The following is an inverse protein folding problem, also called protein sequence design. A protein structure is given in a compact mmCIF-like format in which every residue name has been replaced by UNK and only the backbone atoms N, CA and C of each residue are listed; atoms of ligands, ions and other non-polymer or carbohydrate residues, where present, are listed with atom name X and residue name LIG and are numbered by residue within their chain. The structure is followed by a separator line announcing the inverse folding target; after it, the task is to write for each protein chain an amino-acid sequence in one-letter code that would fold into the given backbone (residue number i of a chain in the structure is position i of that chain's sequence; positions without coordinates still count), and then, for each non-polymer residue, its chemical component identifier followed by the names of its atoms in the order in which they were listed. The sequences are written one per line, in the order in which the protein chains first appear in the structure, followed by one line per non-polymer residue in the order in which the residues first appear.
data_IF_277205880302
#
_entry.id   IF_277205880302
#
_cell.length_a   1.000
_cell.length_b   1.000
_cell.length_c   1.000
_cell.angle_alpha   90.00
_cell.angle_beta   90.00
_cell.angle_gamma   90.00
#
_symmetry.space_group_name_H-M   'P 1'
#
loop_
_entity.id
_entity.type
_entity.pdbx_description
1 polymer ?
#
# COMPACT_ATOMS: atom_id res chain seq x y z
N UNK A 1 -92.50 -6.40 11.15
CA UNK A 1 -91.77 -6.83 11.59
C UNK A 1 -90.41 -6.71 11.40
N UNK A 2 -89.78 -6.28 12.52
CA UNK A 2 -88.10 -5.29 11.91
C UNK A 2 -86.94 -5.92 11.53
N UNK A 3 -86.14 -5.77 10.71
CA UNK A 3 -84.84 -6.15 11.00
C UNK A 3 -84.14 -5.00 10.90
N UNK A 4 -83.07 -5.25 11.41
CA UNK A 4 -81.82 -3.98 11.66
C UNK A 4 -80.68 -4.53 10.65
N UNK A 5 -80.05 -3.05 10.20
CA UNK A 5 -79.00 -3.58 9.12
C UNK A 5 -77.66 -3.36 10.24
N UNK A 6 -76.50 -4.10 9.73
CA UNK A 6 -75.46 -4.09 10.94
C UNK A 6 -74.40 -3.18 10.36
N UNK A 7 -73.96 -2.42 10.73
CA UNK A 7 -73.17 -1.67 10.70
C UNK A 7 -71.74 -2.20 10.79
N UNK A 8 -70.98 -2.32 9.17
CA UNK A 8 -70.03 -2.82 8.98
C UNK A 8 -68.91 -1.56 9.26
N UNK A 9 -67.84 -1.80 10.07
CA UNK A 9 -66.83 -0.48 10.89
C UNK A 9 -65.84 -1.21 10.30
N UNK A 10 -64.98 -0.18 9.29
CA UNK A 10 -64.01 -0.24 8.41
C UNK A 10 -63.09 0.39 9.51
N UNK A 11 -62.29 -1.08 9.79
CA UNK A 11 -60.42 -0.60 10.14
C UNK A 11 -59.73 -0.13 9.03
N UNK A 12 -59.37 1.47 8.74
CA UNK A 12 -58.03 1.47 8.17
C UNK A 12 -56.93 1.36 8.70
N UNK A 13 -56.22 -0.01 8.50
CA UNK A 13 -54.91 -0.07 8.66
C UNK A 13 -54.10 0.73 8.07
N UNK A 14 -53.46 1.80 8.22
CA UNK A 14 -52.03 2.82 8.42
C UNK A 14 -50.90 1.90 8.54
N UNK A 15 -50.55 1.19 7.50
CA UNK A 15 -48.80 0.84 7.47
C UNK A 15 -48.24 2.20 7.44
N UNK A 16 -47.42 1.82 8.19
CA UNK A 16 -46.56 3.00 8.39
C UNK A 16 -45.07 2.13 8.18
N UNK A 17 -44.84 2.23 6.69
CA UNK A 17 -43.61 2.38 6.07
C UNK A 17 -42.38 3.14 7.48
N UNK A 18 -41.74 2.56 7.81
CA UNK A 18 -40.59 3.09 8.52
C UNK A 18 -39.52 2.89 7.26
N UNK A 19 -39.21 4.10 6.36
CA UNK A 19 -37.68 4.30 5.67
C UNK A 19 -36.72 4.21 6.50
N UNK A 20 -36.12 3.04 6.85
CA UNK A 20 -34.55 2.96 7.53
C UNK A 20 -33.33 3.52 6.98
N UNK A 21 -33.88 4.85 6.69
CA UNK A 21 -32.78 5.33 6.06
C UNK A 21 -30.95 4.95 6.79
N UNK A 22 -30.50 4.09 6.01
CA UNK A 22 -29.37 3.67 6.80
C UNK A 22 -28.31 4.83 6.37
N UNK A 23 -27.92 5.46 6.90
CA UNK A 23 -27.40 6.50 7.61
C UNK A 23 -26.37 6.38 7.74
N UNK A 24 -25.37 5.92 6.23
CA UNK A 24 -23.62 5.64 7.20
C UNK A 24 -23.32 6.56 7.94
N UNK A 25 -23.34 6.38 9.12
CA UNK A 25 -22.36 6.63 10.25
C UNK A 25 -20.77 7.56 10.17
N UNK A 26 -21.18 8.57 9.76
CA UNK A 26 -19.76 9.14 9.32
C UNK A 26 -18.21 8.52 10.23
N UNK A 27 -17.41 8.39 9.21
CA UNK A 27 -16.52 7.55 10.31
C UNK A 27 -15.70 8.46 11.14
N UNK A 28 -15.87 8.10 12.36
CA UNK A 28 -15.13 8.55 13.69
C UNK A 28 -13.74 9.14 13.26
N UNK A 29 -13.41 10.09 12.84
CA UNK A 29 -12.30 11.02 13.04
C UNK A 29 -11.38 11.62 14.17
N UNK A 30 -10.54 11.48 14.91
CA UNK A 30 -9.75 12.72 15.35
C UNK A 30 -8.37 12.97 14.86
N UNK A 31 -8.48 14.13 14.78
CA UNK A 31 -6.86 14.67 14.32
C UNK A 31 -6.19 14.06 15.95
N UNK A 32 -4.60 13.82 15.84
CA UNK A 32 -4.08 13.30 17.04
C UNK A 32 -2.74 14.31 16.79
N UNK A 33 -2.25 15.06 15.75
CA UNK A 33 -1.23 16.28 16.31
C UNK A 33 -1.02 16.36 14.38
N UNK A 34 -0.43 17.63 14.32
CA UNK A 34 -0.19 18.30 12.88
C UNK A 34 1.53 19.30 13.19
N UNK A 35 1.92 18.87 12.13
CA UNK A 35 3.44 19.61 11.88
C UNK A 35 3.76 20.33 10.22
N UNK A 36 3.31 21.70 10.33
CA UNK A 36 3.60 22.09 9.43
C UNK A 36 2.04 21.82 8.54
N UNK A 37 2.32 21.66 7.22
CA UNK A 37 1.50 21.30 6.38
C UNK A 37 0.69 19.45 6.81
N UNK A 38 1.79 18.93 7.44
CA UNK A 38 1.49 17.59 7.89
C UNK A 38 0.37 17.50 8.84
N UNK A 39 -0.35 16.27 9.30
CA UNK A 39 -0.69 16.36 10.45
C UNK A 39 -1.29 14.60 10.43
N UNK A 40 -1.72 13.78 11.41
CA UNK A 40 -1.94 12.78 11.81
C UNK A 40 -3.21 12.73 12.66
N UNK A 41 -4.16 11.90 12.12
CA UNK A 41 -5.50 11.52 12.15
C UNK A 41 -5.52 9.76 12.48
N UNK A 42 -6.59 9.48 13.41
CA UNK A 42 -7.23 8.30 13.22
C UNK A 42 -8.37 7.95 12.86
N UNK A 43 -9.06 7.24 11.83
CA UNK A 43 -9.95 7.45 10.98
C UNK A 43 -10.85 5.53 11.24
N UNK A 44 -11.60 5.20 12.05
CA UNK A 44 -12.44 4.56 12.60
C UNK A 44 -11.08 3.14 13.22
N UNK A 45 -10.32 3.74 14.18
CA UNK A 45 -8.76 3.24 14.93
C UNK A 45 -7.86 2.86 13.59
N UNK A 46 -8.13 3.36 12.45
CA UNK A 46 -6.69 3.14 11.18
C UNK A 46 -6.17 4.50 11.28
N UNK A 47 -4.43 4.77 11.79
CA UNK A 47 -4.29 5.19 11.47
C UNK A 47 -3.76 6.15 10.04
N UNK A 48 -4.14 7.55 9.53
CA UNK A 48 -3.88 8.03 8.83
C UNK A 48 -3.23 9.62 8.53
N UNK A 49 -2.07 9.29 7.75
CA UNK A 49 -1.10 10.57 8.01
C UNK A 49 -0.72 11.10 7.04
N UNK A 50 -0.90 12.50 6.68
CA UNK A 50 -1.09 13.23 5.85
C UNK A 50 0.03 14.12 5.50
N UNK A 51 1.04 14.31 4.49
CA UNK A 51 2.45 15.04 4.41
C UNK A 51 2.27 15.80 2.98
N UNK A 52 2.75 16.69 3.44
CA UNK A 52 2.56 17.91 2.49
C UNK A 52 3.98 18.59 1.88
N UNK A 53 4.32 19.02 0.92
CA UNK A 53 5.46 19.78 0.68
C UNK A 53 6.81 19.21 0.14
N UNK A 54 7.78 19.60 0.14
CA UNK A 54 9.33 19.26 0.07
C UNK A 54 9.14 17.75 0.26
N UNK A 55 10.21 17.27 0.04
CA UNK A 55 10.80 15.44 0.32
C UNK A 55 10.98 15.48 1.97
N UNK A 56 12.26 16.47 2.01
CA UNK A 56 12.71 17.06 3.13
C UNK A 56 11.19 17.06 4.41
N UNK A 57 10.76 18.14 4.02
CA UNK A 57 9.33 18.56 4.67
C UNK A 57 8.58 17.30 5.20
N UNK A 58 7.93 16.59 4.27
CA UNK A 58 7.33 15.56 4.37
C UNK A 58 7.99 14.47 5.21
N UNK A 59 9.31 14.01 5.31
CA UNK A 59 10.09 13.26 5.76
C UNK A 59 10.08 13.66 7.76
N UNK A 60 10.50 15.08 7.55
CA UNK A 60 10.34 15.49 9.09
C UNK A 60 8.67 15.43 9.56
N UNK A 61 7.96 15.49 8.94
CA UNK A 61 6.52 15.46 9.39
C UNK A 61 6.33 14.19 9.72
N UNK A 62 6.63 13.26 8.83
CA UNK A 62 6.25 11.74 9.38
C UNK A 62 6.95 11.92 10.43
N UNK A 63 8.62 12.13 10.58
CA UNK A 63 9.20 11.96 11.71
C UNK A 63 8.12 12.20 13.24
N UNK A 64 8.22 13.33 13.61
CA UNK A 64 7.60 14.41 14.73
C UNK A 64 6.36 13.47 14.50
N UNK A 65 5.65 12.88 13.82
CA UNK A 65 3.73 12.88 14.08
C UNK A 65 3.87 11.40 13.91
N UNK A 66 4.60 10.54 13.87
CA UNK A 66 4.97 9.16 13.87
C UNK A 66 6.18 8.78 14.58
N UNK A 67 6.79 9.78 15.69
CA UNK A 67 7.87 9.41 16.49
C UNK A 67 8.03 8.09 17.46
N UNK A 68 7.23 7.88 18.47
CA UNK A 68 7.18 6.64 19.40
C UNK A 68 6.78 5.02 18.31
N UNK A 69 6.09 5.30 16.94
CA UNK A 69 6.06 4.25 15.99
C UNK A 69 7.40 3.90 14.98
N UNK A 70 7.92 4.85 14.80
CA UNK A 70 9.11 4.74 14.55
C UNK A 70 10.11 3.90 14.87
N UNK A 71 10.57 4.93 16.05
CA UNK A 71 11.47 4.78 17.46
C UNK A 71 11.14 3.25 17.92
N UNK A 72 10.09 2.48 18.05
CA UNK A 72 10.18 0.75 18.20
C UNK A 72 10.08 0.68 17.01
N UNK A 73 9.63 0.67 15.86
CA UNK A 73 9.37 -0.31 14.56
C UNK A 73 11.35 -0.13 14.10
N UNK A 74 11.95 0.55 14.18
CA UNK A 74 13.17 0.79 13.57
C UNK A 74 14.12 -0.01 14.45
N UNK A 75 13.74 0.17 16.09
CA UNK A 75 14.72 -0.83 17.05
C UNK A 75 14.41 -2.37 17.19
N UNK A 76 13.29 -2.37 16.64
CA UNK A 76 13.05 -4.23 16.75
C UNK A 76 13.62 -4.40 15.36
N UNK A 77 13.53 -3.87 14.19
CA UNK A 77 13.64 -4.34 12.89
C UNK A 77 15.45 -4.54 12.56
N UNK A 78 16.21 -3.57 13.16
CA UNK A 78 17.76 -2.81 12.81
C UNK A 78 18.13 -3.96 14.27
N UNK A 79 17.66 -3.90 15.72
CA UNK A 79 18.58 -4.81 16.82
C UNK A 79 17.48 -6.15 17.31
N UNK A 80 16.89 -6.22 16.80
CA UNK A 80 16.35 -7.44 17.77
C UNK A 80 16.14 -8.34 16.43
N UNK A 81 15.60 -8.33 15.19
CA UNK A 81 15.88 -9.06 14.41
C UNK A 81 17.37 -9.08 13.58
N UNK A 82 17.81 -7.68 13.32
CA UNK A 82 18.93 -7.57 12.40
C UNK A 82 20.37 -8.28 13.16
N UNK A 83 20.11 -7.96 14.63
CA UNK A 83 21.48 -8.69 15.27
C UNK A 83 21.55 -9.75 15.41
N UNK A 84 20.20 -10.65 15.45
CA UNK A 84 20.19 -11.95 16.11
C UNK A 84 19.69 -12.79 14.83
N UNK A 85 19.91 -12.46 13.62
CA UNK A 85 19.78 -13.37 12.44
C UNK A 85 20.79 -13.63 11.42
N UNK A 86 21.76 -14.27 11.24
CA UNK A 86 22.79 -14.46 10.14
C UNK A 86 22.51 -14.80 8.72
N UNK A 87 22.73 -13.55 8.19
CA UNK A 87 22.45 -14.17 6.24
C UNK A 87 24.45 -14.83 5.97
N UNK A 88 24.25 -16.19 5.34
CA UNK A 88 25.05 -17.01 5.13
C UNK A 88 25.25 -16.70 3.61
N UNK A 89 26.01 -15.75 2.87
CA UNK A 89 26.62 -15.77 1.51
C UNK A 89 27.91 -16.84 1.31
N UNK A 90 27.92 -18.13 1.59
CA UNK A 90 28.25 -19.17 1.38
C UNK A 90 30.21 -19.00 2.47
N UNK A 91 31.11 -18.27 2.03
CA UNK A 91 32.20 -18.10 2.82
C UNK A 91 31.87 -16.86 3.70
N UNK A 92 31.20 -16.06 3.83
CA UNK A 92 30.90 -14.58 4.41
C UNK A 92 29.78 -15.37 5.20
N UNK A 93 29.40 -14.99 6.41
CA UNK A 93 28.48 -15.24 7.35
C UNK A 93 28.68 -13.47 7.85
N UNK A 94 27.08 -12.90 7.54
CA UNK A 94 27.50 -11.46 7.53
C UNK A 94 25.78 -11.22 8.92
N UNK A 95 26.31 -10.22 9.19
CA UNK A 95 24.91 -9.94 10.26
C UNK A 95 24.01 -9.02 9.21
N UNK A 96 22.46 -9.25 9.29
CA UNK A 96 21.71 -8.69 8.41
C UNK A 96 21.99 -7.01 8.18
N UNK A 97 22.40 -6.49 9.49
CA UNK A 97 22.94 -4.96 9.16
C UNK A 97 23.80 -4.77 8.33
N UNK A 98 24.75 -5.79 8.83
CA UNK A 98 26.28 -5.17 7.62
C UNK A 98 25.84 -5.58 6.00
N UNK A 99 24.75 -6.72 6.11
CA UNK A 99 24.77 -6.77 4.85
C UNK A 99 23.51 -5.91 3.90
N UNK A 100 22.71 -5.42 4.84
CA UNK A 100 22.36 -4.18 4.62
C UNK A 100 23.10 -2.67 3.80
N UNK A 101 23.64 -2.70 5.09
CA UNK A 101 25.00 -1.77 4.85
C UNK A 101 26.00 -1.99 3.00
N UNK A 102 25.87 -3.14 2.99
CA UNK A 102 27.30 -3.46 1.50
C UNK A 102 25.70 -3.11 0.44
N UNK A 103 24.54 -3.44 0.40
CA UNK A 103 23.41 -3.28 -0.37
C UNK A 103 23.24 -1.92 -0.41
N UNK A 104 23.27 -0.65 0.54
CA UNK A 104 23.34 0.55 0.33
C UNK A 104 24.64 0.95 -0.07
N UNK A 105 25.43 0.99 -0.33
CA UNK A 105 26.85 1.24 -0.69
C UNK A 105 26.53 1.24 -2.46
N UNK A 106 26.22 0.12 -2.53
CA UNK A 106 26.38 -0.49 -3.96
C UNK A 106 25.30 0.15 -4.60
N UNK A 107 23.66 0.57 -4.18
CA UNK A 107 22.72 1.68 -4.79
C UNK A 107 22.34 3.14 -4.13
N UNK A 108 23.99 3.35 -3.40
CA UNK A 108 23.90 4.89 -2.87
C UNK A 108 23.77 5.26 -4.50
N UNK A 109 24.70 5.27 -6.10
CA UNK A 109 24.51 5.84 -6.87
C UNK A 109 23.38 6.25 -8.05
N UNK A 110 22.44 5.20 -7.32
CA UNK A 110 21.41 5.16 -7.87
C UNK A 110 20.40 5.65 -7.24
N UNK A 111 20.09 6.10 -5.92
CA UNK A 111 19.03 6.63 -5.05
C UNK A 111 18.63 8.10 -5.49
N UNK A 112 17.66 8.11 -5.52
CA UNK A 112 17.79 9.45 -6.11
C UNK A 112 17.61 10.86 -5.14
N UNK A 113 18.49 11.68 -5.25
CA UNK A 113 18.21 12.71 -3.99
C UNK A 113 17.58 13.14 -3.32
N UNK A 114 15.76 13.03 -3.62
CA UNK A 114 15.00 13.60 -3.43
C UNK A 114 14.75 12.75 -2.03
N UNK A 115 14.84 11.34 -2.13
CA UNK A 115 14.69 10.45 -1.23
C UNK A 115 15.94 10.46 -0.21
N UNK A 116 16.64 10.58 -0.27
CA UNK A 116 18.08 11.17 0.44
C UNK A 116 17.53 12.36 1.49
N UNK A 117 17.01 13.32 0.81
CA UNK A 117 16.39 14.49 1.41
C UNK A 117 15.22 13.93 2.18
N UNK A 118 14.17 13.44 1.76
CA UNK A 118 12.68 12.85 2.78
C UNK A 118 13.18 11.59 4.31
N UNK A 119 14.30 11.31 4.08
CA UNK A 119 15.19 10.05 4.90
C UNK A 119 15.85 11.13 6.28
N UNK A 120 16.47 12.10 5.77
CA UNK A 120 17.25 13.21 5.94
C UNK A 120 16.14 13.76 7.13
N UNK A 121 14.67 14.34 6.80
CA UNK A 121 13.83 15.04 7.36
C UNK A 121 13.29 13.91 8.06
N UNK A 122 12.97 12.45 8.11
CA UNK A 122 12.10 11.84 9.15
C UNK A 122 13.69 11.45 9.98
N UNK A 123 14.76 11.18 9.86
CA UNK A 123 15.39 11.23 11.20
C UNK A 123 15.61 12.58 11.85
N UNK A 124 15.88 13.64 11.25
CA UNK A 124 15.57 15.16 12.20
C UNK A 124 13.79 14.67 12.90
N UNK A 125 13.32 14.90 12.05
CA UNK A 125 11.79 14.61 13.01
C UNK A 125 11.74 13.92 13.82
N UNK A 126 12.21 12.51 13.70
CA UNK A 126 12.05 11.53 14.87
C UNK A 126 12.68 11.56 15.79
N UNK A 127 14.10 12.37 15.52
CA UNK A 127 15.69 12.35 16.48
C UNK A 127 15.84 10.76 16.74
N UNK A 128 16.56 10.58 15.55
CA UNK A 128 17.35 9.34 15.38
C UNK A 128 18.38 9.33 14.39
N UNK A 129 19.33 8.33 14.37
CA UNK A 129 20.55 8.63 12.98
C UNK A 129 19.66 8.49 11.83
N UNK A 130 20.25 9.23 11.19
CA UNK A 130 20.18 9.13 9.70
C UNK A 130 20.28 7.52 9.32
N UNK A 131 21.58 6.89 9.72
CA UNK A 131 22.22 5.88 9.21
C UNK A 131 20.70 4.50 9.72
N UNK A 132 20.17 4.90 10.84
CA UNK A 132 19.15 3.64 10.90
C UNK A 132 18.03 3.67 10.23
N UNK A 133 17.04 5.05 10.14
CA UNK A 133 16.25 5.46 9.01
C UNK A 133 16.65 4.68 7.36
N UNK A 134 18.35 4.83 6.90
CA UNK A 134 18.73 4.52 5.71
C UNK A 134 18.54 3.18 5.69
N UNK A 135 19.23 2.50 6.66
CA UNK A 135 19.37 1.07 6.49
C UNK A 135 17.81 0.15 6.72
N UNK A 136 17.00 1.03 7.45
CA UNK A 136 15.54 0.77 6.84
C UNK A 136 14.45 0.49 6.17
N UNK A 137 14.96 1.80 5.06
CA UNK A 137 14.38 1.80 3.80
C UNK A 137 14.68 1.65 2.82
N UNK A 138 16.37 0.14 3.06
CA UNK A 138 16.87 -0.30 2.36
C UNK A 138 16.80 -1.63 2.05
N UNK A 139 15.89 -2.54 3.43
CA UNK A 139 15.75 -3.30 3.67
C UNK A 139 15.01 -4.26 2.55
N UNK A 140 15.67 -5.23 1.51
CA UNK A 140 15.31 -5.71 0.44
C UNK A 140 13.51 -6.47 0.83
N UNK A 141 13.21 -6.02 -0.12
CA UNK A 141 11.22 -7.22 -0.12
C UNK A 141 12.12 -8.32 -0.67
N UNK A 142 11.81 -9.01 0.28
CA UNK A 142 12.47 -10.72 -0.31
C UNK A 142 11.43 -11.97 -0.18
N UNK A 143 10.11 -11.82 0.14
CA UNK A 143 9.09 -12.27 0.45
C UNK A 143 8.20 -12.80 -0.92
N UNK A 144 7.38 -13.82 -0.53
CA UNK A 144 6.41 -14.02 -1.67
C UNK A 144 5.35 -13.15 -1.19
N UNK A 145 4.51 -12.66 -2.57
CA UNK A 145 2.93 -12.01 -2.22
C UNK A 145 2.64 -12.62 -3.43
N UNK A 146 1.44 -11.91 -3.18
CA UNK A 146 0.10 -12.08 -4.53
C UNK A 146 -0.34 -10.83 -5.07
N UNK A 147 -0.59 -10.55 -6.16
CA UNK A 147 -1.43 -9.54 -6.62
C UNK A 147 -2.18 -9.90 -8.09
N UNK A 148 -3.49 -8.81 -8.31
CA UNK A 148 -4.25 -9.14 -9.30
C UNK A 148 -4.80 -8.11 -9.51
N UNK A 149 -5.07 -7.81 -10.82
CA UNK A 149 -6.48 -7.04 -11.62
C UNK A 149 -7.34 -7.79 -11.85
N UNK A 150 -8.73 -7.28 -11.74
CA UNK A 150 -9.66 -8.16 -12.59
C UNK A 150 -10.46 -6.78 -13.01
N UNK A 151 -10.88 -6.63 -14.35
CA UNK A 151 -11.83 -5.69 -15.12
C UNK A 151 -12.83 -6.35 -16.37
N UNK A 152 -13.51 -5.22 -17.11
CA UNK A 152 -14.64 -5.66 -18.14
C UNK A 152 -15.46 -6.87 -17.63
N UNK A 153 -14.91 -7.79 -18.95
CA UNK A 153 -16.15 -9.16 -18.06
C UNK A 153 -15.54 -9.97 -17.32
N UNK A 154 -14.62 -9.69 -16.68
CA UNK A 154 -14.76 -10.77 -15.79
C UNK A 154 -15.50 -9.94 -14.53
N UNK A 155 -16.02 -8.29 -14.11
CA UNK A 155 -16.41 -7.97 -13.48
C UNK A 155 -18.14 -8.11 -13.61
N UNK A 156 -18.77 -7.32 -12.60
CA UNK A 156 -19.99 -7.51 -12.92
C UNK A 156 -20.65 -6.24 -13.94
N UNK A 157 -19.68 -5.11 -13.38
CA UNK A 157 -19.98 -3.80 -14.22
C UNK A 157 -18.45 -3.36 -14.96
N UNK A 158 -17.78 -4.17 -15.53
CA UNK A 158 -16.86 -3.39 -15.89
C UNK A 158 -15.70 -3.21 -15.21
N UNK A 159 -15.75 -2.92 -13.84
CA UNK A 159 -15.35 -2.39 -12.59
C UNK A 159 -13.58 -2.59 -12.78
N UNK A 160 -12.77 -1.82 -12.68
CA UNK A 160 -11.47 -2.23 -12.88
C UNK A 160 -11.05 -2.58 -10.89
N UNK A 161 -10.49 -3.70 -10.73
CA UNK A 161 -9.94 -4.09 -8.95
C UNK A 161 -8.84 -4.58 -9.11
N UNK A 162 -8.16 -3.89 -8.31
CA UNK A 162 -6.44 -4.18 -8.62
C UNK A 162 -6.03 -4.56 -6.75
N UNK A 163 -6.39 -6.23 -6.84
CA UNK A 163 -5.73 -6.64 -5.35
C UNK A 163 -4.24 -6.98 -5.13
N UNK A 164 -4.04 -6.78 -3.98
CA UNK A 164 -2.54 -6.61 -3.46
C UNK A 164 -2.14 -7.34 -2.00
N UNK A 165 -2.15 -8.84 -2.19
CA UNK A 165 -1.45 -9.36 -0.63
C UNK A 165 0.16 -9.53 -0.53
N UNK A 166 0.34 -8.85 0.76
CA UNK A 166 1.98 -8.99 1.05
C UNK A 166 1.51 -9.99 1.95
N UNK A 167 2.62 -10.79 1.84
CA UNK A 167 2.76 -12.01 2.95
C UNK A 167 4.50 -11.58 3.34
N UNK A 168 4.70 -11.34 4.13
CA UNK A 168 5.67 -10.58 4.67
C UNK A 168 6.01 -11.43 6.48
N UNK A 169 6.89 -11.00 7.39
CA UNK A 169 6.63 -11.82 8.26
C UNK A 169 6.23 -10.94 9.62
N UNK A 170 4.61 -11.31 10.00
CA UNK A 170 4.03 -11.03 11.05
C UNK A 170 4.74 -11.14 12.76
N UNK A 171 5.82 -11.72 12.57
CA UNK A 171 6.71 -11.95 13.61
C UNK A 171 7.73 -11.49 14.05
N UNK A 172 7.89 -9.98 13.02
CA UNK A 172 8.64 -8.84 13.15
C UNK A 172 7.77 -7.78 13.69
N UNK A 173 6.32 -7.62 13.98
CA UNK A 173 5.95 -6.61 14.55
C UNK A 173 5.83 -5.15 13.83
N UNK A 174 5.80 -5.75 12.77
CA UNK A 174 5.39 -4.43 11.64
C UNK A 174 3.89 -3.89 11.16
N UNK A 175 3.35 -4.76 11.89
CA UNK A 175 1.88 -4.47 12.03
C UNK A 175 1.60 -3.72 13.11
N UNK A 176 2.33 -3.35 14.41
CA UNK A 176 2.12 -2.37 15.48
C UNK A 176 2.16 -0.89 15.21
N UNK A 177 2.93 -0.63 13.77
CA UNK A 177 3.35 0.66 13.13
C UNK A 177 2.79 0.72 11.83
N UNK A 178 1.17 -0.12 11.25
CA UNK A 178 0.59 0.33 10.11
C UNK A 178 0.20 1.35 10.01
N UNK A 179 0.30 2.03 9.01
CA UNK A 179 0.16 3.72 8.34
C UNK A 179 -0.55 3.49 7.16
N UNK A 180 -1.66 4.65 6.90
CA UNK A 180 -1.61 4.84 5.54
C UNK A 180 -1.17 6.49 5.39
N UNK A 181 -0.32 6.55 4.34
CA UNK A 181 0.23 7.75 4.06
C UNK A 181 -0.76 8.22 2.69
N UNK A 182 -0.95 9.53 3.03
CA UNK A 182 -1.67 10.42 2.01
C UNK A 182 -0.87 11.20 1.94
N UNK A 183 0.37 11.61 0.38
CA UNK A 183 0.94 12.35 0.76
C UNK A 183 1.12 12.83 -0.58
N UNK A 184 1.26 14.45 -0.77
CA UNK A 184 1.49 15.52 -1.36
C UNK A 184 2.98 16.41 -2.00
N UNK A 185 3.16 15.60 -2.40
CA UNK A 185 4.88 16.13 -3.19
C UNK A 185 4.60 17.35 -3.62
N UNK A 186 5.57 18.31 -3.33
CA UNK A 186 5.57 19.67 -3.98
C UNK A 186 6.22 19.22 -5.39
N UNK A 187 5.25 19.66 -6.47
CA UNK A 187 5.58 19.36 -7.86
C UNK A 187 5.44 17.73 -8.38
N UNK A 188 4.59 17.16 -7.46
CA UNK A 188 4.17 15.75 -7.56
C UNK A 188 2.99 15.31 -7.77
N UNK A 189 2.62 14.46 -8.32
CA UNK A 189 1.22 13.57 -8.42
C UNK A 189 0.48 13.27 -6.74
N UNK A 190 -0.38 14.12 -6.02
CA UNK A 190 -0.80 13.42 -5.06
C UNK A 190 -1.48 11.64 -4.92
N UNK A 191 -1.00 10.75 -3.55
CA UNK A 191 -0.88 9.80 -3.50
C UNK A 191 -1.20 8.93 -2.03
N UNK A 192 -1.45 7.56 -2.06
CA UNK A 192 -1.86 6.97 -1.33
C UNK A 192 -0.73 5.78 -0.82
N UNK A 193 0.02 5.61 0.13
CA UNK A 193 0.70 4.60 0.02
C UNK A 193 0.39 3.84 1.64
N UNK A 194 0.18 2.52 1.30
CA UNK A 194 -0.52 1.61 2.46
C UNK A 194 1.08 1.03 2.83
N UNK A 195 1.49 1.75 4.12
CA UNK A 195 2.90 1.33 4.52
C UNK A 195 2.81 1.03 5.92
N UNK A 196 4.25 1.22 6.63
CA UNK A 196 4.21 1.21 8.11
C UNK A 196 5.49 2.36 8.45
N UNK A 197 5.17 2.70 9.58
CA UNK A 197 5.69 4.06 10.35
C UNK A 197 7.78 4.19 9.93
N UNK A 198 7.90 4.77 9.21
CA UNK A 198 9.57 4.76 9.05
C UNK A 198 10.10 4.66 7.80
N UNK A 199 9.12 4.24 7.37
CA UNK A 199 9.63 3.92 5.67
C UNK A 199 8.56 4.87 4.77
N UNK A 200 9.90 5.35 3.85
CA UNK A 200 9.21 6.24 2.78
C UNK A 200 8.98 6.13 1.06
N UNK A 201 9.71 4.89 0.96
CA UNK A 201 9.36 3.99 -0.39
C UNK A 201 8.22 3.79 0.02
N UNK A 202 7.62 2.60 -1.61
CA UNK A 202 6.38 2.26 -1.11
C UNK A 202 6.25 0.95 -2.27
N UNK A 203 5.55 -0.18 -1.42
CA UNK A 203 5.27 -1.24 -1.62
C UNK A 203 3.76 -1.41 -2.58
N UNK A 204 3.21 -0.58 -1.93
CA UNK A 204 1.53 -1.31 -2.25
C UNK A 204 0.79 0.58 -2.42
N UNK A 205 0.71 1.01 -3.24
CA UNK A 205 0.16 2.49 -3.34
C UNK A 205 -1.30 2.92 -4.69
N UNK A 206 -1.56 3.81 -5.02
CA UNK A 206 -2.25 4.81 -5.78
C UNK A 206 -1.85 5.81 -5.43
N UNK A 207 -2.05 6.52 -6.86
CA UNK A 207 -1.92 8.30 -7.21
C UNK A 207 -3.44 8.73 -7.95
N UNK A 208 -3.61 9.74 -7.51
CA UNK A 208 -4.57 10.73 -8.08
C UNK A 208 -4.79 10.97 -9.55
N UNK A 209 -3.83 10.19 -10.41
CA UNK A 209 -4.09 9.98 -11.94
C UNK A 209 -4.96 8.39 -11.88
N UNK A 210 -5.36 7.95 -11.16
CA UNK A 210 -5.72 6.68 -10.70
C UNK A 210 -5.19 5.28 -11.19
N UNK A 211 -3.86 5.85 -11.39
CA UNK A 211 -2.35 4.62 -11.03
C UNK A 211 -2.25 3.85 -10.11
N UNK A 212 -2.47 2.51 -9.92
CA UNK A 212 -2.28 1.84 -8.80
C UNK A 212 -1.26 0.71 -9.34
N UNK A 213 -0.66 0.38 -8.13
CA UNK A 213 0.50 -0.30 -8.08
C UNK A 213 1.15 -1.39 -6.84
N UNK A 214 1.44 -2.73 -6.84
CA UNK A 214 1.51 -3.52 -6.02
C UNK A 214 2.90 -4.43 -6.54
N UNK A 215 4.17 -4.23 -5.84
CA UNK A 215 4.86 -5.17 -6.04
C UNK A 215 4.76 -6.62 -5.33
N UNK A 216 5.85 -7.79 -5.52
CA UNK A 216 5.92 -8.75 -4.91
C UNK A 216 7.54 -9.31 -5.41
N UNK A 217 8.22 -9.90 -4.00
CA UNK A 217 9.42 -10.26 -4.26
C UNK A 217 9.51 -11.12 -5.20
N UNK A 218 10.72 -11.24 -5.40
CA UNK A 218 11.16 -12.40 -6.53
C UNK A 218 12.79 -12.73 -6.24
N UNK A 219 13.60 -13.37 -6.96
CA UNK A 219 14.52 -14.09 -6.72
C UNK A 219 15.67 -13.20 -7.35
N UNK A 220 16.96 -13.87 -7.65
CA UNK A 220 18.13 -13.28 -7.93
C UNK A 220 18.70 -12.32 -6.59
N UNK A 221 18.87 -12.66 -5.67
CA UNK A 221 20.05 -11.92 -4.99
C UNK A 221 20.98 -11.53 -5.33
N UNK A 222 21.97 -10.19 -4.84
CA UNK A 222 23.05 -10.14 -5.53
C UNK A 222 23.11 -9.09 -6.82
N UNK A 223 22.11 -8.64 -7.39
CA UNK A 223 21.88 -7.97 -8.68
C UNK A 223 21.12 -6.33 -8.23
N UNK A 224 22.47 -5.66 -6.91
CA UNK A 224 22.01 -4.64 -6.20
C UNK A 224 22.24 -3.12 -7.10
N UNK A 225 23.00 -3.20 -8.35
CA UNK A 225 23.19 -2.05 -9.08
C UNK A 225 22.13 -1.29 -9.41
N UNK A 226 21.44 -0.76 -8.98
CA UNK A 226 20.05 -0.13 -9.76
C UNK A 226 19.35 0.93 -8.80
N UNK A 227 18.07 1.56 -8.93
CA UNK A 227 17.77 1.96 -8.09
C UNK A 227 17.10 1.24 -6.99
N UNK A 228 16.70 1.16 -5.79
CA UNK A 228 15.95 0.70 -4.67
C UNK A 228 14.72 0.67 -5.60
N UNK A 229 13.73 -1.09 -5.45
CA UNK A 229 12.79 -0.86 -5.52
C UNK A 229 11.55 -0.52 -5.35
N UNK A 230 11.55 0.03 -4.06
CA UNK A 230 10.49 0.78 -2.78
C UNK A 230 10.46 2.04 -3.67
N UNK A 231 11.65 2.82 -3.89
CA UNK A 231 11.72 3.92 -4.22
C UNK A 231 11.56 4.14 -5.89
N UNK A 232 11.42 3.53 -7.02
CA UNK A 232 10.83 3.11 -8.74
C UNK A 232 9.39 2.93 -8.07
N UNK A 233 8.70 2.28 -7.55
CA UNK A 233 7.41 2.00 -7.09
C UNK A 233 6.74 3.35 -6.35
N UNK A 234 7.35 4.30 -5.49
CA UNK A 234 7.68 5.75 -5.32
C UNK A 234 7.68 6.41 -6.23
N UNK A 235 8.19 6.48 -7.16
CA UNK A 235 8.15 7.23 -8.60
C UNK A 235 7.42 6.73 -9.08
N UNK A 236 6.88 5.82 -9.77
CA UNK A 236 5.01 5.56 -10.62
C UNK A 236 4.25 6.15 -9.68
N UNK A 237 4.10 6.15 -8.30
CA UNK A 237 3.29 7.28 -7.59
C UNK A 237 3.18 8.81 -7.76
N UNK A 238 4.28 9.20 -7.91
CA UNK A 238 4.35 10.60 -7.87
C UNK A 238 4.61 11.34 -9.06
N UNK A 239 5.09 10.48 -10.36
CA UNK A 239 5.29 10.56 -11.73
C UNK A 239 4.33 9.96 -12.73
N UNK A 240 3.84 9.04 -12.20
CA UNK A 240 2.63 8.46 -13.47
C UNK A 240 1.27 8.85 -13.85
N UNK A 241 1.11 9.43 -14.91
CA UNK A 241 -0.25 9.57 -14.82
C UNK A 241 -1.42 8.66 -15.62
N UNK A 242 -0.55 7.65 -16.06
CA UNK A 242 -0.73 6.19 -17.26
C UNK A 242 -0.21 5.10 -16.53
N UNK A 243 -0.97 3.77 -17.16
CA UNK A 243 -0.42 2.60 -17.56
C UNK A 243 0.82 2.47 -18.23
N UNK A 244 0.99 3.56 -19.02
CA UNK A 244 2.27 3.38 -20.30
C UNK A 244 3.24 4.61 -19.25
N UNK A 245 3.15 5.15 -18.56
CA UNK A 245 4.19 6.26 -18.07
C UNK A 245 4.53 5.30 -16.81
N UNK A 246 4.12 4.67 -15.77
CA UNK A 246 4.27 4.01 -15.09
C UNK A 246 4.68 2.83 -15.50
N UNK A 247 5.10 2.00 -16.64
CA UNK A 247 5.64 1.12 -16.98
C UNK A 247 7.37 1.64 -17.70
N UNK A 248 7.12 2.61 -18.42
CA UNK A 248 8.14 3.40 -18.45
C UNK A 248 8.97 4.13 -17.31
N UNK A 249 8.82 4.05 -16.14
CA UNK A 249 9.54 4.34 -14.90
C UNK A 249 10.39 3.34 -14.59
N UNK A 250 9.88 2.16 -15.09
CA UNK A 250 11.09 0.55 -14.74
C UNK A 250 11.40 0.49 -16.22
N UNK A 251 11.37 0.74 -17.40
CA UNK A 251 12.02 1.03 -18.12
C UNK A 251 13.11 2.04 -18.47
N UNK A 252 13.07 2.91 -17.86
CA UNK A 252 14.00 4.22 -18.33
C UNK A 252 15.18 4.35 -17.43
N UNK A 253 15.02 3.58 -16.00
CA UNK A 253 15.87 3.12 -14.72
C UNK A 253 16.90 2.37 -14.18
N UNK A 254 17.91 2.16 -14.07
CA UNK A 254 18.49 0.61 -13.63
C UNK A 254 17.13 -0.12 -12.61
N UNK A 255 17.25 -1.27 -13.13
CA UNK A 255 16.60 -2.44 -11.79
C UNK A 255 17.25 -3.22 -10.85
N UNK A 256 17.14 -3.39 -10.22
CA UNK A 256 18.27 -4.43 -9.09
C UNK A 256 17.31 -6.01 -9.72
N UNK A 257 17.86 -7.07 -8.30
CA UNK A 257 16.97 -8.13 -7.94
C UNK A 257 15.69 -8.21 -9.34
N UNK A 258 15.34 -9.69 -8.98
CA UNK A 258 13.99 -9.85 -9.47
C UNK A 258 12.89 -9.45 -8.71
N UNK A 259 11.77 -8.67 -9.37
CA UNK A 259 10.08 -8.39 -9.01
C UNK A 259 9.14 -8.49 -9.96
N UNK A 260 7.95 -8.58 -9.14
CA UNK A 260 6.93 -8.96 -9.58
C UNK A 260 5.98 -7.32 -9.17
N UNK A 261 5.34 -7.07 -10.45
CA UNK A 261 4.25 -6.18 -10.49
C UNK A 261 3.40 -6.44 -10.88
N UNK A 262 1.92 -5.79 -10.25
CA UNK A 262 0.69 -5.60 -10.99
C UNK A 262 0.07 -3.76 -11.01
N UNK A 263 0.01 -3.89 -11.70
CA UNK A 263 0.03 -2.12 -12.31
C UNK A 263 -1.29 -2.16 -13.23
N UNK A 264 -2.29 -1.34 -12.23
CA UNK A 264 -3.78 -1.09 -12.92
C UNK A 264 -3.88 0.84 -13.23
N UNK A 265 -4.42 1.42 -14.37
CA UNK A 265 -4.92 2.15 -14.81
C UNK A 265 -6.44 2.61 -14.86
N UNK A 266 -7.24 3.40 -13.81
CA UNK A 266 -8.71 3.13 -13.90
C UNK A 266 -8.86 4.31 -14.80
N UNK A 267 -8.37 5.12 -15.12
CA UNK A 267 -8.81 5.90 -16.48
C UNK A 267 -8.89 5.16 -17.96
N UNK A 268 -7.99 4.67 -17.87
CA UNK A 268 -8.10 3.60 -19.14
C UNK A 268 -8.63 2.20 -18.93
N UNK A 269 -8.94 1.87 -18.00
CA UNK A 269 -9.75 0.18 -17.41
C UNK A 269 -8.42 -0.65 -18.25
N UNK A 270 -7.29 -0.54 -18.05
CA UNK A 270 -5.71 -1.23 -18.78
C UNK A 270 -5.22 -1.51 -16.88
N UNK A 271 -4.39 -2.98 -17.11
CA UNK A 271 -4.00 -3.18 -16.42
C UNK A 271 -2.85 -4.33 -16.90
N UNK A 272 -1.92 -4.39 -15.98
CA UNK A 272 -0.82 -5.61 -16.44
C UNK A 272 -0.10 -6.19 -14.78
N UNK A 273 0.44 -7.50 -15.40
CA UNK A 273 1.23 -8.04 -14.83
C UNK A 273 2.48 -7.49 -15.28
N UNK A 274 3.62 -7.36 -14.55
CA UNK A 274 5.21 -7.25 -14.98
C UNK A 274 5.80 -8.10 -14.00
N UNK A 275 6.77 -9.07 -14.91
CA UNK A 275 8.12 -9.16 -14.42
C UNK A 275 9.45 -8.07 -14.82
N UNK A 276 10.48 -7.67 -13.86
CA UNK A 276 11.49 -7.37 -13.89
C UNK A 276 12.24 -8.02 -12.95
N UNK A 277 13.81 -8.13 -13.66
CA UNK A 277 15.06 -8.00 -13.26
C UNK A 277 15.73 -6.87 -13.89
N UNK A 278 17.50 -7.06 -13.53
CA UNK A 278 18.46 -6.27 -13.74
C UNK A 278 18.42 -5.98 -15.41
N UNK A 279 18.34 -7.22 -16.15
CA UNK A 279 18.58 -7.38 -17.34
C UNK A 279 17.25 -6.93 -18.69
N UNK A 280 16.38 -7.72 -17.62
CA UNK A 280 14.80 -7.95 -18.47
C UNK A 280 13.69 -7.27 -18.04
N UNK A 281 12.60 -6.71 -18.66
CA UNK A 281 11.47 -6.21 -18.19
C UNK A 281 9.94 -7.06 -19.73
N UNK A 282 9.59 -7.80 -18.34
CA UNK A 282 8.32 -8.73 -19.28
C UNK A 282 7.36 -8.11 -19.20
N UNK A 283 6.05 -7.71 -19.91
CA UNK A 283 4.87 -7.82 -19.47
C UNK A 283 4.07 -8.53 -19.50
N UNK A 284 2.83 -8.83 -18.82
CA UNK A 284 1.81 -10.46 -19.25
C UNK A 284 0.78 -9.37 -19.10
N UNK A 285 -0.19 -9.36 -20.55
CA UNK A 285 -1.11 -9.08 -20.58
C UNK A 285 -1.98 -9.61 -20.33
N UNK A 286 -3.39 -9.38 -19.30
CA UNK A 286 -4.46 -9.82 -19.13
C UNK A 286 -4.92 -10.98 -20.31
N UNK A 287 -4.93 -12.03 -19.50
CA UNK A 287 -5.73 -13.39 -20.00
C UNK A 287 -4.51 -13.89 -21.16
N UNK A 288 -3.05 -13.30 -20.83
CA UNK A 288 -2.08 -14.20 -21.60
C UNK A 288 -1.23 -15.45 -20.82
N UNK A 289 -1.31 -16.32 -21.71
CA UNK A 289 -0.35 -17.17 -21.25
C UNK A 289 0.70 -17.00 -20.96
N UNK A 290 1.24 -17.75 -19.56
CA UNK A 290 2.51 -17.40 -19.58
C UNK A 290 2.48 -19.07 -18.93
N UNK A 291 4.59 -19.34 -19.05
CA UNK A 291 4.54 -21.04 -18.55
C UNK A 291 4.29 -20.86 -17.41
N UNK A 292 4.68 -19.82 -16.29
CA UNK A 292 4.88 -19.61 -15.00
C UNK A 292 3.66 -19.94 -14.36
N UNK A 293 2.39 -19.34 -15.37
CA UNK A 293 0.55 -19.07 -14.92
C UNK A 293 0.15 -19.59 -15.80
N UNK A 294 -0.32 -21.01 -16.19
CA UNK A 294 -0.45 -21.80 -16.98
C UNK A 294 -1.71 -21.14 -17.24
N UNK A 295 -2.69 -20.75 -16.31
CA UNK A 295 -4.18 -20.88 -16.19
C UNK A 295 -4.96 -19.46 -16.12
N UNK A 296 -4.22 -18.67 -17.27
CA UNK A 296 -5.17 -17.12 -17.41
C UNK A 296 -6.38 -17.07 -17.58
N UNK A 297 -7.19 -16.18 -17.22
CA UNK A 297 -8.05 -15.69 -17.15
C UNK A 297 -8.79 -14.46 -17.93
N UNK A 298 -9.13 -14.40 -19.04
CA UNK A 298 -9.35 -13.32 -19.67
C UNK A 298 -9.67 -11.69 -18.71
N UNK A 299 -9.34 -11.15 -19.40
CA UNK A 299 -9.54 -9.40 -18.74
C UNK A 299 -9.29 -9.76 -17.10
N UNK A 300 -8.42 -10.29 -16.37
CA UNK A 300 -7.52 -10.43 -15.60
C UNK A 300 -5.80 -10.80 -15.88
N UNK A 301 -5.09 -10.32 -15.10
CA UNK A 301 -3.80 -10.51 -14.11
C UNK A 301 -3.68 -10.93 -13.14
N UNK A 302 -2.87 -12.37 -13.24
CA UNK A 302 -2.95 -13.08 -12.09
C UNK A 302 -1.59 -13.33 -12.12
N UNK A 303 -1.05 -12.76 -10.71
CA UNK A 303 0.62 -12.78 -10.20
C UNK A 303 0.63 -13.72 -8.74
N UNK A 304 1.15 -15.01 -9.08
CA UNK A 304 0.97 -15.27 -7.37
C UNK A 304 2.14 -17.02 -7.90
N UNK A 305 2.30 -17.58 -6.63
CA UNK A 305 3.30 -18.65 -7.28
C UNK A 305 2.46 -20.70 -6.43
N UNK A 306 3.18 -21.60 -7.03
CA UNK A 306 2.18 -22.80 -6.91
C UNK A 306 0.61 -22.68 -6.70
N UNK A 307 0.53 -23.45 -5.68
CA UNK A 307 -1.39 -24.03 -4.87
C UNK A 307 -1.69 -22.76 -4.70
N UNK A 308 -1.18 -21.67 -4.77
CA UNK A 308 -1.81 -20.11 -4.14
C UNK A 308 -2.18 -19.15 -6.09
N UNK A 309 -1.11 -19.65 -7.10
CA UNK A 309 -1.77 -19.05 -7.87
C UNK A 309 -2.59 -20.37 -8.82
N UNK A 310 -3.19 -21.10 -8.45
CA UNK A 310 -4.03 -22.47 -8.94
C UNK A 310 -5.07 -21.71 -8.36
N UNK A 311 -4.97 -21.63 -6.61
CA UNK A 311 -6.27 -21.27 -6.21
C UNK A 311 -7.10 -19.98 -6.15
N UNK A 312 -5.85 -18.39 -6.87
CA UNK A 312 -6.81 -17.24 -7.17
C UNK A 312 -7.21 -17.79 -8.29
N UNK A 313 -6.72 -18.26 -9.29
CA UNK A 313 -6.79 -18.48 -10.81
C UNK A 313 -8.52 -19.51 -11.08
N UNK A 314 -8.42 -20.66 -9.67
CA UNK A 314 -9.89 -20.65 -9.92
C UNK A 314 -11.06 -20.11 -9.24
N UNK A 315 -10.32 -19.07 -8.52
CA UNK A 315 -11.33 -18.32 -7.45
C UNK A 315 -12.25 -17.59 -8.74
N UNK A 316 -10.84 -16.89 -9.34
CA UNK A 316 -11.33 -15.74 -10.48
C UNK A 316 -12.28 -16.54 -11.96
N UNK A 317 -11.93 -17.67 -12.09
CA UNK A 317 -12.67 -18.56 -13.06
C UNK A 317 -14.68 -18.32 -12.18
N UNK A 318 -14.78 -19.20 -11.26
CA UNK A 318 -15.86 -19.60 -10.52
C UNK A 318 -16.70 -18.40 -10.07
N UNK A 319 -15.94 -17.09 -10.00
CA UNK A 319 -16.78 -15.71 -9.88
C UNK A 319 -16.99 -14.74 -10.93
N UNK A 320 -16.06 -15.61 -12.29
CA UNK A 320 -16.35 -14.63 -13.76
C UNK A 320 -17.55 -13.76 -13.96
N UNK A 321 -17.34 -12.50 -14.00
CA UNK A 321 -18.88 -11.76 -14.58
C UNK A 321 -19.22 -11.06 -13.38
N UNK A 322 -19.03 -11.55 -12.34
CA UNK A 322 -19.74 -11.14 -11.16
C UNK A 322 -19.40 -10.81 -10.27
N UNK A 323 -18.28 -10.24 -10.48
CA UNK A 323 -17.37 -9.72 -8.89
C UNK A 323 -17.62 -7.87 -8.72
N UNK A 324 -17.67 -7.87 -7.27
CA UNK A 324 -17.76 -6.75 -6.78
C UNK A 324 -16.66 -6.22 -5.58
N UNK A 325 -16.47 -5.05 -5.15
CA UNK A 325 -15.83 -4.85 -4.13
C UNK A 325 -15.43 -6.04 -3.36
N UNK A 326 -16.89 -6.37 -2.33
CA UNK A 326 -16.75 -7.08 -1.68
C UNK A 326 -16.14 -8.85 -2.08
N UNK A 327 -16.63 -9.41 -3.36
CA UNK A 327 -16.19 -10.62 -3.80
C UNK A 327 -14.60 -10.82 -4.30
N UNK A 328 -14.10 -9.51 -4.80
CA UNK A 328 -12.89 -9.33 -4.79
C UNK A 328 -12.10 -9.48 -3.69
N UNK A 329 -12.67 -8.78 -2.94
CA UNK A 329 -11.85 -9.06 -1.24
C UNK A 329 -11.18 -10.45 -0.76
N UNK A 330 -12.55 -11.08 -1.54
CA UNK A 330 -12.18 -12.61 -1.08
C UNK A 330 -11.31 -12.76 -1.79
N UNK A 331 -10.50 -13.21 -2.84
CA UNK A 331 -9.56 -13.21 -3.77
C UNK A 331 -8.94 -13.53 -2.67
N UNK A 332 -8.28 -12.49 -2.15
CA UNK A 332 -6.86 -12.25 -1.27
C UNK A 332 -7.34 -13.47 -0.37
N UNK A 333 -8.41 -13.73 -0.07
CA UNK A 333 -8.32 -14.85 1.54
C UNK A 333 -7.59 -16.38 1.29
N UNK A 334 -7.18 -16.54 2.63
CA UNK A 334 -6.44 -17.97 2.74
C UNK A 334 -6.95 -18.85 1.48
N UNK A 335 -6.27 -19.99 0.92
CA UNK A 335 -4.82 -19.48 0.90
C UNK A 335 -3.88 -18.79 0.01
N UNK A 336 -4.65 -17.66 -0.82
CA UNK A 336 -4.16 -16.97 -1.57
C UNK A 336 -3.04 -16.13 -0.60
N UNK A 337 -3.82 -15.39 0.44
CA UNK A 337 -2.62 -14.70 1.07
C UNK A 337 -2.45 -16.41 2.43
N UNK A 338 -1.21 -15.91 2.79
CA UNK A 338 -0.32 -16.96 3.33
C UNK A 338 -0.80 -16.76 4.48
N UNK A 339 -0.24 -17.31 5.73
CA UNK A 339 -0.30 -17.47 7.24
C UNK A 339 0.30 -16.26 7.61
N UNK A 340 1.33 -15.37 7.29
CA UNK A 340 2.65 -14.39 7.42
C UNK A 340 2.33 -13.05 7.01
N UNK A 341 0.65 -13.07 6.14
CA UNK A 341 -0.01 -12.38 5.76
C UNK A 341 0.02 -11.13 6.46
N UNK A 342 0.53 -9.68 6.15
CA UNK A 342 1.01 -8.68 7.07
C UNK A 342 -0.28 -7.98 6.40
N UNK A 343 -0.22 -7.58 5.32
CA UNK A 343 -1.36 -6.45 4.62
C UNK A 343 -2.12 -7.15 3.06
N UNK A 344 -3.61 -6.95 3.21
CA UNK A 344 -4.09 -6.78 1.91
C UNK A 344 -4.78 -5.60 1.31
N UNK A 345 -4.82 -5.19 0.39
CA UNK A 345 -5.47 -3.83 -0.27
C UNK A 345 -5.67 -4.19 -1.75
N UNK A 346 -7.54 -4.13 -1.51
CA UNK A 346 -7.79 -4.12 -2.85
C UNK A 346 -8.17 -2.21 -3.27
N UNK A 347 -7.89 -2.27 -4.74
CA UNK A 347 -8.30 -0.70 -5.41
C UNK A 347 -9.32 -1.03 -6.05
N UNK A 348 -9.66 0.08 -6.47
CA UNK A 348 -10.80 0.27 -7.03
C UNK A 348 -10.08 1.85 -7.90
N UNK A 349 -9.40 1.66 -8.73
CA UNK A 349 -8.37 3.21 -8.98
C UNK A 349 -9.19 4.15 -10.02
N UNK A 350 -10.12 4.08 -10.90
CA UNK A 350 -11.15 5.03 -10.94
C UNK A 350 -12.10 6.04 -10.21
N UNK A 351 -12.14 5.22 -9.38
CA UNK A 351 -12.94 6.00 -8.05
C UNK A 351 -11.88 6.11 -7.00
N UNK A 352 -10.56 6.18 -7.15
CA UNK A 352 -9.61 6.10 -5.63
C UNK A 352 -10.01 6.02 -5.06
N UNK A 353 -10.58 4.85 -4.90
CA UNK A 353 -11.03 3.97 -3.50
C UNK A 353 -10.32 3.10 -3.03
N UNK A 354 -10.24 2.70 -1.50
CA UNK A 354 -9.42 1.50 -1.63
C UNK A 354 -9.87 0.88 -0.25
N UNK A 355 -9.78 -0.43 -0.04
CA UNK A 355 -10.09 -1.18 1.00
C UNK A 355 -8.97 -2.04 1.53
N UNK A 356 -8.42 -1.96 2.88
CA UNK A 356 -6.99 -2.31 3.61
C UNK A 356 -7.53 -2.86 4.71
N UNK A 357 -6.45 -4.02 4.96
CA UNK A 357 -6.75 -4.97 6.60
C UNK A 357 -5.36 -5.39 6.52
N UNK A 358 -4.61 -4.91 8.27
CA UNK A 358 -3.48 -5.65 8.48
C UNK A 358 -3.77 -6.52 9.39
N UNK A 359 -2.53 -7.38 9.77
CA UNK A 359 -2.37 -8.76 10.75
C UNK A 359 -2.84 -7.71 11.96
N UNK A 360 -3.17 -8.69 12.92
CA UNK A 360 -3.09 -7.93 14.12
C UNK A 360 -2.30 -7.92 14.98
N UNK A 361 -1.84 -7.25 16.20
CA UNK A 361 -0.81 -7.43 16.95
C UNK A 361 -0.46 -9.18 17.33
N UNK A 362 -1.34 -9.62 17.83
CA UNK A 362 -1.23 -11.10 17.97
C UNK A 362 -1.10 -11.41 16.87
N UNK A 363 -0.34 -11.37 15.91
CA UNK A 363 0.01 -12.39 14.35
C UNK A 363 -0.99 -12.95 13.67
N UNK A 364 -2.38 -12.72 13.66
CA UNK A 364 -3.43 -13.30 12.86
C UNK A 364 -2.71 -12.62 11.46
N UNK A 365 -3.31 -12.77 10.47
CA UNK A 365 -3.10 -12.92 9.34
C UNK A 365 -4.15 -11.77 8.74
N UNK A 366 -3.85 -11.22 7.90
CA UNK A 366 -4.52 -9.33 7.55
C UNK A 366 -6.08 -9.86 6.43
N UNK A 367 -6.05 -11.54 5.91
CA UNK A 367 -6.89 -11.78 5.40
C UNK A 367 -8.28 -12.15 6.18
N UNK A 368 -7.85 -12.12 7.36
CA UNK A 368 -8.65 -12.67 8.54
C UNK A 368 -9.24 -11.36 9.45
N UNK A 369 -9.03 -10.16 9.19
CA UNK A 369 -9.10 -9.18 9.30
C UNK A 369 -10.00 -8.37 9.06
N UNK A 370 -10.52 -7.15 9.78
CA UNK A 370 -11.60 -6.34 9.21
C UNK A 370 -11.07 -5.05 8.15
N UNK A 371 -11.50 -5.10 6.96
CA UNK A 371 -10.62 -4.28 6.15
C UNK A 371 -11.80 -2.79 5.94
N UNK A 372 -10.90 -1.78 6.37
CA UNK A 372 -11.10 -0.42 6.63
C UNK A 372 -11.14 0.25 4.89
N UNK A 373 -12.38 1.18 4.58
CA UNK A 373 -12.37 1.68 3.55
C UNK A 373 -12.00 3.14 3.60
N UNK A 374 -11.33 3.86 2.54
CA UNK A 374 -10.85 4.33 2.21
C UNK A 374 -10.97 5.21 0.86
N UNK A 375 -11.27 6.39 0.57
CA UNK A 375 -11.30 6.88 -0.74
C UNK A 375 -9.98 8.56 -0.39
N UNK A 376 -8.88 8.62 -1.44
CA UNK A 376 -7.64 9.11 -1.87
C UNK A 376 -8.68 10.59 -1.96
N UNK A 377 -9.13 10.53 -3.11
CA UNK A 377 -9.84 11.80 -3.31
C UNK A 377 -10.95 12.58 -1.91
N UNK A 378 -11.23 11.71 -1.37
CA UNK A 378 -11.50 12.11 -0.36
C UNK A 378 -10.67 13.00 1.11
N UNK A 379 -9.68 11.76 1.39
CA UNK A 379 -8.83 12.01 2.39
C UNK A 379 -8.00 13.20 2.03
N UNK A 380 -7.66 13.60 0.65
CA UNK A 380 -7.57 14.63 0.26
C UNK A 380 -8.11 16.16 0.51
N UNK A 381 -9.31 16.16 0.95
CA UNK A 381 -10.11 17.59 1.15
C UNK A 381 -10.30 17.45 2.65
N UNK A 382 -10.17 16.24 3.41
CA UNK A 382 -10.10 16.32 4.93
C UNK A 382 -8.92 17.47 5.30
N UNK A 383 -9.65 18.28 6.90
CA UNK A 383 -8.77 19.00 7.04
C UNK A 383 -8.71 18.62 9.07
N UNK A 384 -7.03 19.12 9.13
CA UNK A 384 -6.94 18.78 10.79
C UNK A 384 -7.76 19.55 11.96
N UNK A 385 -8.13 18.83 12.99
CA UNK A 385 -8.67 20.07 13.71
C UNK A 385 -8.01 20.96 13.94
N UNK A 386 -8.38 22.38 14.21
CA UNK A 386 -7.26 23.54 14.82
C UNK A 386 -6.95 23.34 15.85
N UNK A 387 -7.41 23.12 16.44
CA UNK A 387 -7.08 22.53 18.46
C UNK A 387 -6.53 21.82 18.60
N UNK A 388 -6.14 20.73 17.40
CA UNK A 388 -5.02 19.40 17.69
C UNK A 388 -3.91 20.03 18.41
N UNK A 389 -2.85 19.18 18.71
CA UNK A 389 -1.51 19.66 19.21
C UNK A 389 -0.53 19.62 17.77
N UNK A 390 0.15 21.11 17.66
CA UNK A 390 0.46 21.50 17.15
C UNK A 390 2.38 21.27 17.28
N UNK A 391 3.24 20.88 16.33
CA UNK A 391 4.49 20.49 16.63
C UNK A 391 5.27 21.83 15.16
N UNK A 392 6.28 22.21 16.40
CA UNK A 392 7.23 23.04 15.79
C UNK A 392 7.91 22.35 14.20
N UNK A 393 7.62 23.20 13.18
CA UNK A 393 8.40 22.72 11.74
C UNK A 393 9.66 23.86 11.28
N UNK A 394 10.90 23.23 10.95
CA UNK A 394 11.82 24.38 10.72
C UNK A 394 11.87 25.30 9.87
N UNK A 395 12.13 26.37 10.08
CA UNK A 395 11.88 27.60 8.52
C UNK A 395 12.73 26.82 7.33
N UNK A 396 11.65 26.94 6.05
CA UNK A 396 13.03 26.46 4.98
C UNK A 396 14.51 26.52 4.75
N UNK A 397 15.01 28.13 5.19
CA UNK A 397 16.13 27.96 5.07
C UNK A 397 17.25 27.50 5.94
N UNK A 398 17.00 26.93 7.22
CA UNK A 398 17.49 25.88 8.01
C UNK A 398 17.53 24.94 7.36
N UNK A 399 16.45 24.30 6.89
CA UNK A 399 16.76 22.87 6.16
C UNK A 399 17.42 22.69 4.66
N UNK A 400 18.12 23.75 4.28
CA UNK A 400 18.29 23.83 3.11
C UNK A 400 20.14 23.62 3.62
N UNK A 401 20.45 23.94 4.52
CA UNK A 401 21.44 23.88 5.30
C UNK A 401 22.00 22.98 6.01
N UNK A 402 20.81 21.98 7.01
CA UNK A 402 21.37 20.59 6.97
C UNK A 402 21.59 19.87 6.08
N UNK A 403 20.74 19.44 4.53
CA UNK A 403 20.57 18.75 3.63
C UNK A 403 21.93 18.87 2.80
N UNK A 404 23.30 19.61 3.13
CA UNK A 404 24.28 19.55 2.72
C UNK A 404 25.53 19.23 3.83
#
# INVERSE_FOLDING_TARGET
MLRNPRRFSGFCLLLFLALVCLTSRPASAQTIGRCGEGWLEKVDGYLVLHLKGTHYEMGYQQGVLLKEHIRKNMYNLLNEKGETTLVDFGLVKLKPRQAIETVIQIQKPYTPQKYVDEMRGLAAGAEIAYEDVRATNFIPEMFHCSGFSIANSATKDGTLFHGRVLDYACDWGLQDHAVLVVAEPEGGIPFVNVTYAGFIGSVTGMNMQSVSIGEMGGRGLGHWAGVPMAFLVREVLETAKDLDEAIAVFKDNYRTCEYYYVIADGKTNRSVGMATSWEKLQLIEPGEFHPLLPNPVKDAALLSAGDRYQELSKRVKDGYGKFTAESAIELMSRPVAMKSNLHNVLFEPKSTKLWVANASSDGKPAANQKYFSFQLSELLKRKPDANSPEHPMPARQEVSQKAK
#
